data_IF_888646184121
#
_entry.id   IF_888646184121
#
_cell.length_a   1.000
_cell.length_b   1.000
_cell.length_c   1.000
_cell.angle_alpha   90.00
_cell.angle_beta   90.00
_cell.angle_gamma   90.00
#
_symmetry.space_group_name_H-M   'P 1'
#
loop_
_entity.id
_entity.type
_entity.pdbx_description
1 polymer ?
#
# COMPACT_ATOMS: atom_id res chain seq x y z
N UNK A 1 -7.42 12.60 2.41
CA UNK A 1 -6.66 12.71 3.36
C UNK A 1 -7.22 12.46 4.70
N UNK A 2 -6.83 11.76 5.42
CA UNK A 2 -7.21 11.28 6.81
C UNK A 2 -5.66 11.98 8.02
N UNK A 3 -6.50 12.46 9.04
CA UNK A 3 -5.59 13.21 10.72
C UNK A 3 -4.97 12.33 10.67
N UNK A 4 -5.44 11.16 11.30
CA UNK A 4 -4.60 9.86 11.67
C UNK A 4 -4.09 8.89 10.85
N UNK A 5 -4.48 9.08 9.30
CA UNK A 5 -3.59 7.91 8.50
C UNK A 5 -3.12 8.24 7.16
N UNK A 6 -1.78 7.69 7.00
CA UNK A 6 -1.58 8.02 5.58
C UNK A 6 -2.55 8.04 4.36
N UNK A 7 -2.19 8.74 3.68
CA UNK A 7 -2.72 8.57 2.67
C UNK A 7 -1.64 8.03 1.71
N UNK A 8 -2.31 7.55 0.38
CA UNK A 8 -1.50 6.82 -0.20
C UNK A 8 0.25 7.83 -0.65
N UNK A 9 0.01 8.77 -1.23
CA UNK A 9 1.76 9.78 -0.99
C UNK A 9 2.25 9.50 -0.24
N UNK A 10 1.73 9.71 1.03
CA UNK A 10 2.47 9.75 2.02
C UNK A 10 3.48 8.46 2.42
N UNK A 11 2.40 7.35 2.53
CA UNK A 11 2.60 6.22 3.06
C UNK A 11 3.98 5.49 1.67
N UNK A 12 3.82 5.86 0.48
CA UNK A 12 5.02 6.13 -0.59
C UNK A 12 5.93 6.84 -0.20
N UNK A 13 5.84 7.98 -0.07
CA UNK A 13 7.06 8.73 0.63
C UNK A 13 7.69 7.69 1.80
N UNK A 14 7.30 7.38 2.39
CA UNK A 14 7.90 6.87 3.42
C UNK A 14 8.20 5.86 3.33
N UNK A 15 7.66 4.86 2.36
CA UNK A 15 7.98 3.31 1.92
C UNK A 15 9.47 4.13 1.16
N UNK A 16 9.52 4.77 0.25
CA UNK A 16 10.82 5.35 -0.61
C UNK A 16 11.96 5.80 0.43
N UNK A 17 12.04 5.90 1.65
CA UNK A 17 12.82 6.39 2.61
C UNK A 17 13.27 5.00 3.42
N UNK A 18 12.48 4.24 3.71
CA UNK A 18 12.68 2.86 4.16
C UNK A 18 13.30 2.17 3.53
N UNK A 19 12.97 2.09 2.33
CA UNK A 19 13.92 1.09 1.02
C UNK A 19 13.27 -0.53 1.47
N UNK A 20 12.42 -0.73 1.86
CA UNK A 20 11.93 -2.17 2.50
C UNK A 20 12.15 -2.94 0.96
N UNK A 21 12.51 -4.36 1.11
CA UNK A 21 12.48 -5.07 0.26
C UNK A 21 11.35 -5.35 -0.29
N UNK A 22 9.83 -5.85 0.35
CA UNK A 22 8.56 -5.73 0.34
C UNK A 22 7.97 -4.95 1.11
N UNK A 23 6.33 -4.05 0.69
CA UNK A 23 5.86 -3.54 1.63
C UNK A 23 4.40 -3.89 1.21
N UNK A 24 3.32 -4.15 2.27
CA UNK A 24 2.01 -4.12 1.91
C UNK A 24 1.35 -3.33 2.85
N UNK A 25 0.62 -2.30 2.05
CA UNK A 25 -0.26 -1.45 2.24
C UNK A 25 -1.64 -1.95 3.33
N UNK A 26 -1.88 -1.42 3.75
CA UNK A 26 -3.39 -2.35 4.92
C UNK A 26 -3.85 -1.36 5.15
N UNK A 27 -5.40 -1.17 5.54
CA UNK A 27 -6.12 -0.12 6.13
C UNK A 27 -6.44 0.60 4.86
N UNK A 28 -7.57 0.25 3.83
CA UNK A 28 -7.66 0.80 2.57
C UNK A 28 -8.65 1.04 2.52
N UNK A 29 -9.21 2.68 2.31
CA UNK A 29 -10.54 3.16 2.46
C UNK A 29 -11.15 2.78 0.75
N UNK A 30 -12.55 2.72 0.77
CA UNK A 30 -13.41 2.47 -0.77
C UNK A 30 -13.16 3.51 -1.65
N UNK A 31 -12.73 4.86 -1.02
CA UNK A 31 -12.19 6.02 -1.55
C UNK A 31 -11.01 5.78 -2.58
N UNK A 32 -10.17 4.57 -2.52
CA UNK A 32 -8.67 4.64 -3.05
C UNK A 32 -9.08 4.07 -4.70
N UNK A 33 -10.16 3.53 -4.71
CA UNK A 33 -10.26 2.25 -5.97
C UNK A 33 -10.49 1.46 -6.11
N UNK A 34 -10.42 0.36 -6.91
CA UNK A 34 -10.52 -1.04 -7.65
C UNK A 34 -9.24 -1.71 -7.19
N UNK A 35 -8.54 -2.44 -6.13
CA UNK A 35 -7.55 -3.41 -5.68
C UNK A 35 -6.60 -3.57 -7.33
N UNK A 36 -7.03 -4.18 -8.28
CA UNK A 36 -6.59 -4.29 -9.46
C UNK A 36 -6.50 -3.51 -10.72
N UNK A 37 -6.62 -2.06 -10.16
CA UNK A 37 -6.57 -0.98 -10.77
C UNK A 37 -5.38 0.02 -10.10
N UNK A 38 -5.42 -0.10 -9.15
CA UNK A 38 -4.40 0.66 -8.05
C UNK A 38 -3.19 -0.01 -8.01
N UNK A 39 -3.51 -1.35 -7.93
CA UNK A 39 -2.01 -2.39 -7.64
C UNK A 39 -1.17 -1.93 -9.20
N UNK A 40 -1.80 -1.65 -10.23
CA UNK A 40 -1.19 -1.59 -11.39
C UNK A 40 -0.20 0.03 -11.54
N UNK A 41 -0.58 0.80 -10.48
CA UNK A 41 0.19 2.18 -10.32
C UNK A 41 0.87 1.87 -9.16
N UNK A 42 1.09 1.13 -8.52
CA UNK A 42 2.08 1.07 -7.35
C UNK A 42 3.44 0.61 -7.65
N UNK A 43 4.21 0.68 -7.19
CA UNK A 43 5.91 0.55 -7.38
C UNK A 43 6.31 -1.23 -7.32
N UNK A 44 7.09 -1.69 -7.77
CA UNK A 44 7.52 -3.06 -7.63
C UNK A 44 7.32 -3.82 -6.45
N UNK A 45 7.64 -2.45 -5.53
CA UNK A 45 8.08 -3.40 -4.22
C UNK A 45 6.94 -2.97 -2.99
N UNK A 46 5.68 -2.45 -3.72
CA UNK A 46 4.64 -1.77 -3.12
C UNK A 46 3.32 -2.68 -3.42
N UNK A 47 2.97 -3.56 -2.57
CA UNK A 47 1.62 -4.31 -2.65
C UNK A 47 0.09 -3.75 -2.15
N UNK A 48 -0.94 -3.67 -2.61
CA UNK A 48 -2.11 -3.41 -1.46
C UNK A 48 -2.25 -4.90 -1.02
N UNK A 49 -2.73 -4.83 0.40
CA UNK A 49 -3.09 -6.69 1.16
C UNK A 49 -4.63 -6.68 0.31
N UNK A 50 -5.00 -7.91 0.98
CA UNK A 50 -5.99 -8.05 0.83
C UNK A 50 -6.33 -9.72 1.61
N UNK A 51 -7.43 -9.64 2.43
CA UNK A 51 -8.42 -10.72 3.44
C UNK A 51 -7.53 -12.06 3.03
N UNK A 52 -6.92 -12.67 4.01
CA UNK A 52 -6.58 -13.73 4.02
C UNK A 52 -5.17 -13.73 3.10
N UNK A 53 -4.54 -12.82 2.51
CA UNK A 53 -2.89 -12.46 1.96
C UNK A 53 -2.31 -13.35 3.21
N UNK A 54 -1.64 -14.27 2.50
CA UNK A 54 -0.40 -15.44 3.42
C UNK A 54 1.07 -14.63 2.85
N UNK A 55 1.99 -14.53 3.50
CA UNK A 55 3.27 -14.30 3.24
C UNK A 55 4.60 -15.09 3.68
N UNK A 56 4.97 -16.00 2.82
CA UNK A 56 6.02 -17.18 3.77
C UNK A 56 8.04 -16.02 3.46
N UNK A 57 7.98 -15.94 5.01
CA UNK A 57 9.62 -15.58 4.84
C UNK A 57 10.44 -16.69 5.00
#
# INVERSE_FOLDING_TARGET
AHHSHFNLSEALAFIEDIQPKRAYLVHISHMLGFHDEVQKTLPKNVYLAYDGLKITV
#
